data_IF_282201650032
#
_entry.id   IF_282201650032
#
_cell.length_a   1.000
_cell.length_b   1.000
_cell.length_c   1.000
_cell.angle_alpha   90.00
_cell.angle_beta   90.00
_cell.angle_gamma   90.00
#
_symmetry.space_group_name_H-M   'P 1'
#
loop_
_entity.id
_entity.type
_entity.pdbx_description
1 polymer ?
#
# COMPACT_ATOMS: atom_id res chain seq x y z
N UNK A 1 -8.81 -22.15 6.60
CA UNK A 1 -7.14 -21.26 6.60
C UNK A 1 -7.33 -20.31 6.33
N UNK A 2 -6.76 -19.07 7.44
CA UNK A 2 -6.83 -17.99 7.52
C UNK A 2 -5.86 -17.00 6.12
N UNK A 3 -6.29 -16.11 5.39
CA UNK A 3 -5.28 -15.15 4.63
C UNK A 3 -5.79 -13.76 5.24
N UNK A 4 -4.84 -12.83 5.21
CA UNK A 4 -4.66 -11.55 5.11
C UNK A 4 -3.72 -10.89 4.06
N UNK A 5 -4.84 -9.76 3.50
CA UNK A 5 -4.06 -8.91 2.40
C UNK A 5 -3.92 -7.26 3.28
N UNK A 6 -2.92 -6.85 3.17
CA UNK A 6 -2.16 -5.72 3.50
C UNK A 6 -1.93 -4.85 2.36
N UNK A 7 -2.46 -3.92 1.89
CA UNK A 7 -2.83 -2.85 0.85
C UNK A 7 -2.05 -1.99 0.83
N UNK A 8 -0.97 -1.68 0.48
CA UNK A 8 -0.34 -0.48 0.57
C UNK A 8 -0.01 0.32 -0.85
N UNK A 9 0.52 1.67 -0.80
CA UNK A 9 1.06 2.29 -2.15
C UNK A 9 0.37 4.07 -2.23
N UNK A 10 1.06 4.49 -3.08
CA UNK A 10 0.86 5.92 -3.02
C UNK A 10 -0.22 6.51 -3.37
N UNK A 11 -0.34 7.66 -2.66
CA UNK A 11 -1.78 8.35 -2.54
C UNK A 11 -2.25 8.24 -4.59
N UNK A 12 -3.60 7.84 -4.65
CA UNK A 12 -4.30 7.68 -5.96
C UNK A 12 -4.30 6.56 -6.66
N UNK A 13 -2.87 5.68 -6.47
CA UNK A 13 -2.49 4.18 -7.14
C UNK A 13 -3.64 3.19 -7.27
N UNK A 14 -4.76 3.98 -6.86
CA UNK A 14 -6.20 2.85 -6.58
C UNK A 14 -6.06 2.00 -5.62
N UNK A 15 -5.72 1.65 -4.36
CA UNK A 15 -5.97 0.58 -3.37
C UNK A 15 -7.36 0.70 -2.79
N UNK A 16 -8.02 1.50 -2.87
CA UNK A 16 -9.78 1.25 -1.94
C UNK A 16 -10.41 0.52 -3.71
N UNK A 17 -9.97 1.17 -4.70
CA UNK A 17 -10.47 0.89 -5.63
C UNK A 17 -10.09 -0.72 -5.94
N UNK A 18 -9.15 -1.55 -5.81
CA UNK A 18 -8.55 -2.79 -5.92
C UNK A 18 -9.38 -3.38 -4.59
N UNK A 19 -9.48 -2.89 -3.31
CA UNK A 19 -10.03 -3.20 -2.27
C UNK A 19 -11.51 -3.85 -2.45
N UNK A 20 -12.29 -2.75 -3.32
CA UNK A 20 -13.74 -2.60 -3.73
C UNK A 20 -14.04 -4.05 -4.98
N UNK A 21 -13.16 -3.68 -5.89
CA UNK A 21 -12.99 -4.70 -6.63
C UNK A 21 -12.87 -6.33 -6.70
N UNK A 22 -11.83 -6.27 -5.74
CA UNK A 22 -11.59 -7.79 -5.57
C UNK A 22 -12.86 -8.21 -4.23
N UNK A 23 -12.84 -7.44 -3.33
CA UNK A 23 -13.99 -8.07 -2.83
C UNK A 23 -15.35 -8.81 -3.61
N UNK A 24 -15.98 -7.89 -4.83
CA UNK A 24 -17.27 -8.25 -5.25
C UNK A 24 -16.60 -9.94 -6.35
N UNK A 25 -15.35 -9.49 -6.75
CA UNK A 25 -14.75 -11.02 -6.96
C UNK A 25 -14.89 -12.00 -6.47
N UNK A 26 -14.59 -11.52 -5.41
CA UNK A 26 -14.23 -12.76 -4.21
C UNK A 26 -15.39 -13.05 -3.33
N UNK A 27 -16.73 -12.18 -3.50
CA UNK A 27 -18.22 -12.40 -3.06
C UNK A 27 -18.46 -14.21 -2.19
N UNK A 28 -17.88 -15.37 -3.26
CA UNK A 28 -18.12 -16.32 -2.80
C UNK A 28 -17.37 -16.64 -1.56
N UNK A 29 -16.44 -15.58 -0.89
CA UNK A 29 -15.40 -16.46 -0.29
C UNK A 29 -16.05 -15.38 0.98
N UNK A 30 -16.48 -16.27 2.02
CA UNK A 30 -15.94 -14.96 3.43
C UNK A 30 -14.98 -14.09 4.21
N UNK A 31 -15.29 -12.97 3.24
CA UNK A 31 -14.28 -12.02 3.23
C UNK A 31 -14.60 -10.97 4.08
N UNK A 32 -13.86 -10.24 4.85
CA UNK A 32 -14.01 -8.89 5.65
C UNK A 32 -12.86 -8.36 5.14
N UNK A 33 -13.60 -6.79 4.80
CA UNK A 33 -12.65 -5.36 4.44
C UNK A 33 -12.25 -4.53 5.29
N UNK A 34 -11.40 -4.20 6.15
CA UNK A 34 -10.75 -3.10 6.82
C UNK A 34 -9.95 -1.88 6.21
N UNK A 35 -11.28 -0.89 6.49
CA UNK A 35 -10.40 0.35 6.38
C UNK A 35 -9.69 1.01 7.16
N UNK A 36 -8.20 1.47 6.86
CA UNK A 36 -7.35 2.19 7.88
C UNK A 36 -7.02 3.39 7.23
N UNK A 37 -7.83 3.82 6.45
CA UNK A 37 -7.76 5.28 5.62
C UNK A 37 -8.97 6.20 6.51
N UNK A 38 -8.26 6.85 7.11
CA UNK A 38 -9.56 8.00 7.91
C UNK A 38 -10.19 8.92 6.60
N UNK A 39 -9.47 9.44 5.74
CA UNK A 39 -9.59 10.22 5.03
C UNK A 39 -10.15 9.50 3.56
N UNK A 40 -10.26 8.04 3.66
CA UNK A 40 -11.14 7.47 2.94
C UNK A 40 -13.02 7.56 2.48
N UNK A 41 -13.69 7.94 1.32
CA UNK A 41 -14.80 7.95 0.94
C UNK A 41 -15.80 7.46 1.15
N UNK A 42 -15.19 6.49 0.58
CA UNK A 42 -16.07 5.02 0.36
C UNK A 42 -16.60 3.92 1.46
N UNK A 43 -16.14 4.68 2.80
CA UNK A 43 -16.29 4.30 4.09
C UNK A 43 -17.51 3.52 4.09
N UNK A 44 -19.27 3.18 3.61
CA UNK A 44 -19.90 2.27 3.76
C UNK A 44 -19.88 1.18 3.27
N UNK A 45 -18.77 0.99 1.93
CA UNK A 45 -18.58 -0.22 1.73
C UNK A 45 -17.18 -1.75 2.38
N UNK A 46 -16.93 -0.89 3.37
CA UNK A 46 -15.73 -1.97 4.41
C UNK A 46 -16.53 -2.22 5.82
N UNK A 47 -16.16 -3.59 5.81
CA UNK A 47 -16.83 -4.18 7.07
C UNK A 47 -16.11 -3.10 8.51
N UNK A 48 -15.42 -2.81 8.35
CA UNK A 48 -14.63 -1.39 9.58
C UNK A 48 -13.84 -0.79 8.94
N UNK A 49 -14.06 1.05 9.81
CA UNK A 49 -13.80 1.85 9.26
C UNK A 49 -12.79 2.48 10.42
N UNK A 50 -11.53 3.12 10.57
CA UNK A 50 -10.78 3.30 11.43
C UNK A 50 -11.30 4.56 11.54
N UNK A 51 -11.93 4.84 12.84
CA UNK A 51 -12.36 6.61 13.60
C UNK A 51 -12.66 7.29 12.62
N UNK A 52 -14.13 7.31 13.03
CA UNK A 52 -14.91 8.26 11.96
C UNK A 52 -14.60 9.68 12.31
N UNK A 53 -14.21 10.19 13.66
CA UNK A 53 -13.77 11.51 13.78
C UNK A 53 -12.37 11.96 13.77
N UNK A 54 -11.70 12.02 12.67
CA UNK A 54 -10.27 11.89 12.95
C UNK A 54 -10.26 13.92 12.63
N UNK A 55 -11.18 14.57 12.51
CA UNK A 55 -11.51 16.05 12.82
C UNK A 55 -11.36 16.20 14.11
N UNK A 56 -12.13 15.69 14.75
CA UNK A 56 -12.31 16.01 16.14
C UNK A 56 -11.11 15.60 16.80
N UNK A 57 -10.37 14.62 16.36
CA UNK A 57 -9.08 14.55 17.10
C UNK A 57 -7.91 15.19 16.78
N UNK A 58 -7.96 15.77 15.14
CA UNK A 58 -6.84 16.36 15.17
C UNK A 58 -7.03 17.79 15.97
N UNK A 59 -8.55 18.91 16.03
CA UNK A 59 -8.66 19.31 16.58
C UNK A 59 -8.44 19.51 18.57
N UNK A 60 -8.70 18.52 19.12
CA UNK A 60 -8.48 17.65 20.35
C UNK A 60 -6.72 17.81 20.50
N UNK A 61 -6.36 17.68 20.05
CA UNK A 61 -4.81 16.97 20.08
C UNK A 61 -3.47 18.13 19.48
N UNK A 62 -4.16 19.15 18.59
CA UNK A 62 -3.82 20.03 18.07
C UNK A 62 -2.36 19.73 17.14
N UNK A 63 -3.23 18.45 16.19
CA UNK A 63 -2.51 17.79 15.35
C UNK A 63 -2.86 18.04 13.90
N UNK A 64 -1.81 18.13 13.36
CA UNK A 64 -1.98 18.02 11.31
C UNK A 64 -2.52 16.47 11.02
N UNK A 65 -3.02 16.56 9.84
CA UNK A 65 -3.60 15.47 8.87
C UNK A 65 -2.67 14.09 9.24
N UNK A 66 -1.21 14.70 8.99
CA UNK A 66 -0.59 13.32 8.93
C UNK A 66 0.11 12.62 9.95
N UNK A 67 0.21 13.68 10.90
CA UNK A 67 0.45 13.40 12.59
C UNK A 67 -0.72 12.43 12.84
N UNK A 68 -1.99 12.47 13.15
CA UNK A 68 -3.09 12.34 13.31
C UNK A 68 -3.91 10.66 12.83
N UNK A 69 -3.04 10.94 11.42
CA UNK A 69 -3.41 9.49 10.76
C UNK A 69 -2.44 8.55 11.24
N UNK A 70 -0.96 9.19 11.54
CA UNK A 70 0.09 8.21 12.23
C UNK A 70 0.14 7.28 13.57
N UNK A 71 -0.83 8.63 14.19
CA UNK A 71 -1.08 8.29 15.68
C UNK A 71 -2.37 7.23 15.97
N UNK A 72 -3.40 7.28 14.91
CA UNK A 72 -4.57 6.20 14.58
C UNK A 72 -4.22 5.30 14.67
N UNK A 73 -3.00 4.71 13.60
CA UNK A 73 -2.59 3.62 12.90
C UNK A 73 -2.01 3.29 14.18
N UNK A 74 -0.77 3.70 15.08
CA UNK A 74 -0.25 3.10 15.59
C UNK A 74 -0.65 2.83 17.15
N UNK A 75 -2.26 3.44 17.31
CA UNK A 75 -3.21 3.12 18.34
C UNK A 75 -3.60 1.85 18.06
N UNK A 76 -4.03 1.60 16.54
CA UNK A 76 -4.95 0.24 16.11
C UNK A 76 -3.73 -0.67 16.08
N UNK A 77 -2.45 -0.40 15.59
CA UNK A 77 -1.58 -1.66 15.83
C UNK A 77 -1.32 -1.76 17.48
N UNK A 78 -1.15 -1.01 17.95
CA UNK A 78 -0.85 -1.93 19.61
C UNK A 78 -2.44 -2.33 20.39
N UNK A 79 -3.80 -1.92 19.60
CA UNK A 79 -4.89 -2.77 20.15
C UNK A 79 -5.35 -3.41 19.10
N UNK A 80 -4.20 -4.63 18.03
CA UNK A 80 -4.65 -5.08 17.20
C UNK A 80 -5.15 -7.11 17.74
N UNK A 81 -4.36 -6.89 19.21
CA UNK A 81 -5.01 -8.11 19.75
C UNK A 81 -6.67 -7.63 20.06
N UNK A 82 -7.06 -6.78 20.61
CA UNK A 82 -8.75 -6.23 20.73
C UNK A 82 -9.47 -6.57 19.68
N UNK A 83 -8.96 -5.77 18.46
CA UNK A 83 -9.66 -5.42 17.25
C UNK A 83 -9.65 -6.96 16.56
N UNK A 84 -8.85 -8.23 16.80
CA UNK A 84 -8.57 -9.50 16.13
C UNK A 84 -9.87 -10.03 17.17
N UNK A 85 -9.98 -10.13 18.47
CA UNK A 85 -11.02 -10.93 19.37
C UNK A 85 -12.46 -9.82 18.80
N UNK A 86 -12.66 -9.38 18.62
CA UNK A 86 -14.00 -8.24 18.26
C UNK A 86 -14.40 -8.65 17.15
N UNK A 87 -13.35 -8.52 15.86
CA UNK A 87 -13.89 -7.98 14.46
C UNK A 87 -13.06 -9.11 14.02
N UNK A 88 -12.48 -10.15 13.68
CA UNK A 88 -12.17 -11.25 13.02
C UNK A 88 -12.05 -12.53 13.72
N UNK A 89 -11.88 -12.81 15.01
CA UNK A 89 -12.07 -14.56 15.56
C UNK A 89 -13.93 -14.58 14.77
N UNK A 90 -13.77 -15.80 14.03
CA UNK A 90 -14.99 -16.57 13.81
C UNK A 90 -15.79 -16.04 12.52
N UNK A 91 -15.40 -15.05 12.20
CA UNK A 91 -16.03 -13.70 11.16
C UNK A 91 -15.81 -14.13 9.77
N UNK A 92 -14.52 -14.69 9.72
CA UNK A 92 -13.96 -14.74 8.33
C UNK A 92 -12.80 -16.09 8.21
N UNK A 93 -12.53 -16.30 6.87
CA UNK A 93 -10.90 -16.82 6.61
C UNK A 93 -10.40 -15.81 5.84
N UNK A 94 -10.72 -14.63 5.24
CA UNK A 94 -9.94 -13.90 4.18
C UNK A 94 -10.06 -12.30 4.91
N UNK A 95 -9.37 -11.46 5.25
CA UNK A 95 -8.97 -10.38 5.53
C UNK A 95 -8.08 -9.81 4.28
N UNK A 96 -8.95 -8.34 3.69
CA UNK A 96 -8.26 -7.33 3.08
C UNK A 96 -8.11 -5.68 4.13
N UNK A 97 -7.28 -5.72 4.04
CA UNK A 97 -6.80 -4.02 5.26
C UNK A 97 -6.33 -3.04 4.10
N UNK A 98 -7.09 -1.71 3.79
CA UNK A 98 -6.95 -0.79 2.78
C UNK A 98 -6.02 0.19 3.70
N UNK A 99 -4.70 0.02 3.48
CA UNK A 99 -3.87 1.53 4.57
C UNK A 99 -3.77 3.14 3.55
N UNK A 100 -3.71 3.92 4.65
CA UNK A 100 -3.54 5.40 4.05
C UNK A 100 -2.31 5.36 2.96
N UNK A 101 -2.58 6.53 2.25
CA UNK A 101 -1.53 6.56 0.54
C UNK A 101 -0.08 6.93 1.10
N UNK A 102 0.03 7.47 2.41
CA UNK A 102 1.38 7.97 2.65
C UNK A 102 2.74 7.35 2.91
N UNK A 103 3.48 7.63 2.29
CA UNK A 103 4.61 6.27 2.19
C UNK A 103 5.42 5.99 3.68
N UNK A 104 5.43 7.15 4.57
CA UNK A 104 6.29 6.84 5.68
C UNK A 104 5.21 6.41 7.14
N UNK A 105 4.27 6.02 7.03
CA UNK A 105 3.17 5.10 7.38
C UNK A 105 3.97 3.53 7.68
N UNK A 106 4.23 3.17 6.34
CA UNK A 106 4.90 1.56 6.58
C UNK A 106 6.97 1.66 6.45
N UNK A 107 7.57 2.51 6.64
CA UNK A 107 8.86 2.72 6.15
C UNK A 107 9.22 2.97 7.35
N UNK A 108 8.73 4.28 8.36
CA UNK A 108 9.35 4.49 9.81
C UNK A 108 8.43 3.92 10.77
N UNK A 109 7.32 2.98 11.01
CA UNK A 109 6.77 2.94 11.64
C UNK A 109 6.65 1.53 11.89
N UNK A 110 7.30 1.04 13.55
CA UNK A 110 6.69 -0.16 13.53
C UNK A 110 5.26 -0.78 13.70
N UNK A 111 4.43 -0.31 13.58
CA UNK A 111 2.52 -0.70 13.66
C UNK A 111 2.69 -1.59 12.79
N UNK A 112 3.44 -1.20 11.22
CA UNK A 112 2.90 -2.49 10.62
C UNK A 112 3.52 -3.75 10.72
N UNK A 113 4.77 -3.79 11.08
CA UNK A 113 5.22 -4.83 11.51
C UNK A 113 4.53 -5.53 13.14
N UNK A 114 4.40 -5.02 13.59
CA UNK A 114 3.74 -5.38 14.60
C UNK A 114 2.50 -6.45 14.26
N UNK A 115 1.69 -5.75 12.96
CA UNK A 115 0.27 -6.26 12.71
C UNK A 115 0.39 -7.35 12.05
N UNK A 116 1.60 -7.61 11.19
CA UNK A 116 2.48 -8.60 10.81
C UNK A 116 2.79 -10.32 11.63
N UNK A 117 3.60 -9.61 12.45
CA UNK A 117 3.90 -10.44 13.78
C UNK A 117 2.74 -10.64 14.14
N UNK A 118 1.78 -10.02 14.63
CA UNK A 118 0.25 -10.83 15.68
C UNK A 118 -0.01 -11.40 14.68
N UNK A 119 -0.25 -11.55 13.51
CA UNK A 119 -1.12 -11.94 12.42
C UNK A 119 -0.02 -13.66 12.36
N UNK A 120 0.76 -13.40 11.67
CA UNK A 120 1.58 -14.37 12.38
C UNK A 120 1.46 -15.43 13.06
N UNK A 121 1.82 -14.65 14.24
CA UNK A 121 1.34 -15.54 16.07
C UNK A 121 0.05 -16.51 15.42
N UNK A 122 -0.87 -15.59 15.20
CA UNK A 122 -2.43 -16.57 15.15
C UNK A 122 -2.85 -17.43 13.66
N UNK A 123 -1.26 -17.84 13.24
CA UNK A 123 -1.40 -18.85 11.90
C UNK A 123 -2.75 -18.13 10.87
N UNK A 124 -2.18 -16.89 10.70
CA UNK A 124 -2.78 -16.00 9.37
C UNK A 124 -1.73 -15.74 8.22
N UNK A 125 -1.93 -16.35 7.27
CA UNK A 125 -1.08 -15.91 6.18
C UNK A 125 -0.80 -14.61 5.62
N UNK A 126 0.20 -13.88 5.65
CA UNK A 126 0.25 -12.37 5.34
C UNK A 126 0.53 -12.32 4.20
N UNK A 127 0.00 -11.47 2.92
CA UNK A 127 0.68 -11.16 1.84
C UNK A 127 0.60 -9.35 1.99
N UNK A 128 1.62 -8.87 1.43
CA UNK A 128 1.48 -7.11 1.15
C UNK A 128 1.18 -7.05 -0.22
N UNK A 129 0.04 -6.58 -0.58
CA UNK A 129 -0.31 -6.03 -1.95
C UNK A 129 0.16 -4.53 -2.49
N UNK A 130 1.18 -4.32 -2.89
CA UNK A 130 1.91 -3.05 -3.48
C UNK A 130 1.55 -2.56 -4.45
N UNK A 131 0.37 -1.82 -4.45
CA UNK A 131 0.16 -0.92 -5.45
C UNK A 131 0.43 0.10 -6.61
N UNK A 132 0.98 0.40 -7.50
CA UNK A 132 1.90 1.37 -8.13
C UNK A 132 0.71 1.43 -9.64
N UNK A 133 0.98 3.10 -9.75
CA UNK A 133 0.18 3.49 -10.81
C UNK A 133 1.15 3.71 -12.23
N UNK A 134 0.45 2.78 -12.76
CA UNK A 134 1.00 2.95 -14.57
C UNK A 134 2.26 4.55 -15.13
N UNK A 135 1.48 5.21 -14.45
CA UNK A 135 2.06 7.16 -14.56
C UNK A 135 3.44 7.12 -13.97
N UNK A 136 3.59 6.42 -13.25
CA UNK A 136 4.85 6.77 -12.39
C UNK A 136 6.26 5.44 -13.36
N UNK A 137 5.84 4.78 -14.00
CA UNK A 137 6.46 4.18 -14.76
C UNK A 137 7.75 5.31 -15.87
N UNK A 138 6.21 6.48 -16.29
CA UNK A 138 6.85 6.77 -17.39
C UNK A 138 7.57 8.24 -16.47
N UNK A 139 7.21 8.61 -16.25
CA UNK A 139 7.69 9.80 -15.29
C UNK A 139 8.99 9.58 -13.78
N UNK A 140 9.05 8.91 -13.45
CA UNK A 140 9.83 8.52 -11.94
C UNK A 140 10.03 6.96 -12.29
N UNK A 141 10.40 6.17 -13.10
CA UNK A 141 10.93 4.40 -12.89
C UNK A 141 11.72 4.32 -12.32
N UNK A 142 12.97 4.59 -12.17
CA UNK A 142 13.83 4.23 -10.88
C UNK A 142 13.38 4.96 -9.56
N UNK A 143 12.81 5.40 -9.25
CA UNK A 143 12.16 5.78 -7.76
C UNK A 143 11.33 4.67 -8.11
N UNK A 144 10.09 4.57 -8.89
CA UNK A 144 9.32 3.21 -8.43
C UNK A 144 9.70 2.02 -8.40
N UNK A 145 10.80 1.57 -8.52
CA UNK A 145 11.55 0.38 -9.01
C UNK A 145 12.03 0.78 -7.11
N UNK A 146 13.18 1.43 -6.67
CA UNK A 146 13.63 1.46 -5.64
C UNK A 146 12.29 1.40 -4.50
N UNK A 147 11.18 2.25 -4.50
CA UNK A 147 10.38 2.14 -3.74
C UNK A 147 9.38 0.65 -3.47
N UNK A 148 9.81 0.14 -4.65
CA UNK A 148 9.23 -1.32 -4.55
C UNK A 148 10.43 -2.12 -3.81
N UNK A 149 11.53 -2.13 -4.09
CA UNK A 149 12.90 -2.56 -3.42
C UNK A 149 12.87 -2.87 -1.80
N UNK A 150 12.65 -1.38 -1.60
CA UNK A 150 12.69 -1.08 -0.42
C UNK A 150 11.91 -1.40 0.31
N UNK A 151 10.59 -1.30 -0.06
CA UNK A 151 9.29 -1.99 0.87
C UNK A 151 9.14 -3.64 1.03
N UNK A 152 9.83 -4.01 -0.23
CA UNK A 152 10.70 -5.31 0.17
C UNK A 152 11.37 -5.84 1.07
N UNK A 153 11.97 -5.24 1.43
CA UNK A 153 13.23 -5.47 2.02
C UNK A 153 12.47 -5.03 3.38
N UNK A 154 11.89 -4.20 4.06
CA UNK A 154 11.25 -3.72 5.31
C UNK A 154 10.26 -4.83 5.71
N UNK A 155 9.79 -5.37 5.18
CA UNK A 155 8.49 -5.82 5.49
C UNK A 155 8.83 -7.39 5.72
N UNK A 156 9.64 -8.14 4.81
CA UNK A 156 9.99 -9.35 5.39
C UNK A 156 9.29 -10.02 5.13
N UNK A 157 7.95 -10.19 4.06
CA UNK A 157 6.64 -11.00 4.11
C UNK A 157 6.51 -11.10 2.73
N UNK A 158 5.96 -12.22 1.74
CA UNK A 158 4.97 -12.33 0.59
C UNK A 158 4.76 -11.08 0.61
N UNK A 159 5.20 -10.48 -0.87
CA UNK A 159 4.82 -9.39 -1.34
C UNK A 159 4.64 -9.57 -3.10
N UNK A 160 3.00 -8.92 -3.37
CA UNK A 160 3.05 -8.78 -4.79
C UNK A 160 2.37 -7.39 -5.35
N UNK A 161 3.86 -6.87 -5.86
CA UNK A 161 3.96 -5.24 -7.01
C UNK A 161 2.69 -5.89 -7.85
N UNK A 162 1.51 -4.65 -7.72
CA UNK A 162 0.27 -4.73 -9.11
C UNK A 162 0.65 -3.80 -9.53
N UNK A 163 0.78 -3.12 -10.53
CA UNK A 163 0.86 -2.10 -11.39
C UNK A 163 -0.90 -1.56 -12.02
N UNK A 164 -1.55 -0.28 -11.27
CA UNK A 164 -2.46 -0.25 -11.72
C UNK A 164 -2.98 0.60 -13.21
N UNK A 165 -4.03 0.60 -13.51
CA UNK A 165 -4.26 2.01 -14.37
C UNK A 165 -3.51 1.40 -15.86
N UNK A 166 -3.81 0.00 -15.62
CA UNK A 166 -3.31 -0.41 -17.62
C UNK A 166 -4.09 -0.30 -18.30
N UNK A 167 -5.34 -0.11 -18.32
CA UNK A 167 -6.13 0.42 -19.33
C UNK A 167 -5.66 1.99 -19.14
N UNK A 168 -4.84 2.73 -19.29
CA UNK A 168 -4.57 4.10 -19.45
C UNK A 168 -3.24 4.11 -19.96
N UNK A 169 -2.87 3.05 -20.44
CA UNK A 169 -1.78 2.61 -21.33
C UNK A 169 -1.64 3.29 -22.29
N UNK A 170 -2.24 3.91 -23.18
CA UNK A 170 -2.52 4.43 -24.30
C UNK A 170 -2.38 6.31 -24.44
N UNK A 171 -3.39 6.61 -22.86
CA UNK A 171 -3.98 8.04 -22.85
C UNK A 171 -2.08 7.85 -21.95
N UNK A 172 -1.02 7.59 -21.27
CA UNK A 172 -0.51 8.06 -20.43
C UNK A 172 0.96 7.97 -21.66
N UNK A 173 0.90 7.58 -22.72
CA UNK A 173 2.00 7.60 -23.73
C UNK A 173 3.00 6.89 -23.58
N UNK A 174 2.55 5.52 -22.77
CA UNK A 174 4.23 4.66 -22.61
C UNK A 174 5.32 4.62 -23.19
N UNK A 175 6.66 5.06 -22.80
CA UNK A 175 7.52 4.72 -23.80
C UNK A 175 7.84 3.15 -23.70
N UNK A 176 7.36 2.34 -22.53
CA UNK A 176 7.84 1.41 -22.19
C UNK A 176 6.88 0.02 -22.26
N UNK A 177 6.94 -1.20 -23.25
CA UNK A 177 5.93 -2.23 -22.60
C UNK A 177 5.62 -2.83 -21.44
N UNK A 178 4.74 -3.49 -21.12
CA UNK A 178 4.30 -3.56 -19.88
C UNK A 178 4.87 -4.69 -19.17
N UNK A 179 5.48 -5.43 -20.44
CA UNK A 179 6.35 -7.01 -20.04
C UNK A 179 7.29 -6.31 -19.63
N UNK A 180 8.02 -5.62 -19.91
CA UNK A 180 9.58 -4.74 -19.68
C UNK A 180 9.54 -4.24 -18.38
N UNK A 181 8.61 -3.93 -17.72
CA UNK A 181 7.89 -3.08 -16.31
C UNK A 181 8.34 -3.95 -15.71
N UNK A 182 7.62 -5.13 -15.84
CA UNK A 182 7.32 -6.55 -14.82
C UNK A 182 8.93 -7.34 -14.64
N UNK A 183 9.79 -7.34 -16.33
CA UNK A 183 10.60 -8.57 -15.72
C UNK A 183 11.71 -7.45 -14.88
N UNK A 184 11.52 -6.72 -14.41
CA UNK A 184 12.26 -5.47 -13.58
C UNK A 184 14.16 -5.57 -13.84
N UNK A 185 14.41 -5.87 -15.16
CA UNK A 185 15.55 -5.36 -15.79
C UNK A 185 15.61 -3.99 -15.94
N UNK A 186 15.44 -3.09 -15.00
CA UNK A 186 15.73 -1.51 -14.80
C UNK A 186 17.00 -0.79 -15.78
N UNK A 187 17.97 -1.79 -15.11
CA UNK A 187 19.13 -1.48 -16.17
C UNK A 187 19.00 -1.34 -17.65
N UNK A 188 18.55 -2.53 -18.39
CA UNK A 188 18.05 -2.49 -19.58
C UNK A 188 17.08 -1.39 -20.42
N UNK A 189 16.03 -0.97 -19.33
CA UNK A 189 15.19 0.34 -19.50
C UNK A 189 15.84 2.05 -19.16
N UNK A 190 16.90 2.10 -18.51
CA UNK A 190 17.87 3.26 -18.77
C UNK A 190 18.27 3.01 -19.79
N UNK A 191 17.73 3.76 -20.71
CA UNK A 191 18.99 4.28 -21.62
C UNK A 191 20.61 5.08 -20.80
N UNK A 192 21.42 5.08 -21.47
CA UNK A 192 22.49 5.28 -21.02
C UNK A 192 22.41 6.98 -21.41
N UNK A 193 22.69 7.95 -20.75
CA UNK A 193 22.65 9.23 -21.44
C UNK A 193 23.77 9.72 -22.21
N UNK A 194 23.56 9.91 -23.51
CA UNK A 194 24.16 10.21 -24.13
C UNK A 194 25.53 11.18 -24.01
N UNK A 195 26.62 11.00 -23.50
CA UNK A 195 27.55 12.25 -23.42
C UNK A 195 27.44 13.37 -22.27
N UNK A 196 27.89 12.83 -20.95
CA UNK A 196 28.48 13.75 -19.93
C UNK A 196 29.80 14.48 -21.14
N UNK A 197 29.27 15.22 -22.05
CA UNK A 197 30.81 15.75 -22.21
C UNK A 197 31.70 16.11 -21.07
N UNK A 198 32.55 15.79 -20.96
CA UNK A 198 33.88 15.82 -20.01
C UNK A 198 34.23 17.53 -20.40
N UNK A 199 33.46 18.67 -19.44
CA UNK A 199 34.23 20.26 -19.26
C UNK A 199 35.56 19.62 -18.14
N UNK A 200 36.42 19.55 -19.56
CA UNK A 200 37.95 19.92 -18.93
C UNK A 200 38.61 20.13 -20.18
N UNK A 201 39.52 21.30 -19.34
CA UNK A 201 40.48 22.62 -20.13
C UNK A 201 39.89 23.80 -20.78
N UNK A 202 39.82 24.44 -19.83
CA UNK A 202 40.93 25.54 -20.28
C UNK A 202 40.96 25.98 -19.13
N UNK A 203 41.86 25.94 -18.21
CA UNK A 203 42.67 26.71 -17.25
C UNK A 203 44.41 26.87 -18.07
#
# INVERSE_FOLDING_TARGET
MYFCEIVIGPPGSGKSTYVLEKSKKLEHRNLWTINLDPDNINKDFYNFNIDKSIKNYQIQNDMGPNSSTKELLNNFAHNINDFYHEYMVEKSEYFIFDLPGQIEFFINNDSLSKMINFFNSKNISVVIINMIDLVFFNTSLLSSYLFTYISVLLLEVPYVCVISKCDKYIDYCMDYELEDLINTNVLNLIKPKKNLKKSHQNF
#
